data_IF_908812943465
#
_entry.id   IF_908812943465
#
_cell.length_a   1.000
_cell.length_b   1.000
_cell.length_c   1.000
_cell.angle_alpha   90.00
_cell.angle_beta   90.00
_cell.angle_gamma   90.00
#
_symmetry.space_group_name_H-M   'P 1'
#
loop_
_entity.id
_entity.type
_entity.pdbx_description
1 polymer ?
#
# COMPACT_ATOMS: atom_id res chain seq x y z
N UNK A 1 -34.29 -11.49 9.86
CA UNK A 1 -34.38 -10.59 8.45
C UNK A 1 -34.32 -9.67 9.53
N UNK A 2 -33.37 -8.35 9.30
CA UNK A 2 -33.52 -7.30 9.49
C UNK A 2 -32.86 -6.35 8.18
N UNK A 3 -33.68 -5.54 7.24
CA UNK A 3 -33.29 -4.73 6.07
C UNK A 3 -32.12 -3.82 6.60
N UNK A 4 -31.46 -3.66 5.97
CA UNK A 4 -29.99 -2.98 5.76
C UNK A 4 -30.77 -1.68 4.81
N UNK A 5 -31.01 -1.01 4.52
CA UNK A 5 -31.14 0.28 3.88
C UNK A 5 -30.49 0.52 3.37
N UNK A 6 -30.26 -0.01 2.10
CA UNK A 6 -28.73 0.43 1.24
C UNK A 6 -29.16 1.70 0.38
N UNK A 7 -29.00 2.69 0.84
CA UNK A 7 -28.90 4.18 1.14
C UNK A 7 -27.60 4.86 0.80
N UNK A 8 -26.47 4.18 1.03
CA UNK A 8 -25.32 4.83 1.43
C UNK A 8 -24.59 4.77 0.22
N UNK A 9 -24.60 4.86 -1.43
CA UNK A 9 -23.43 4.69 -2.51
C UNK A 9 -23.34 6.03 -2.84
N UNK A 10 -23.16 7.66 -2.46
CA UNK A 10 -23.17 8.23 -3.19
C UNK A 10 -22.77 9.44 -1.73
N UNK A 11 -22.75 9.90 -0.94
CA UNK A 11 -22.89 10.57 -0.14
C UNK A 11 -21.27 10.60 0.71
N UNK A 12 -20.51 11.73 0.37
CA UNK A 12 -19.16 12.37 0.87
C UNK A 12 -19.55 12.66 2.30
N UNK A 13 -18.51 13.04 3.07
CA UNK A 13 -19.25 13.69 4.14
C UNK A 13 -18.96 15.70 3.74
N UNK A 14 -20.05 16.43 4.65
CA UNK A 14 -19.88 17.64 3.97
C UNK A 14 -18.28 18.47 4.01
N UNK A 15 -17.55 17.89 4.74
CA UNK A 15 -16.70 18.52 5.21
C UNK A 15 -15.64 18.60 4.28
N UNK A 16 -15.65 17.16 3.54
CA UNK A 16 -15.26 16.65 2.00
C UNK A 16 -15.56 17.61 0.63
N UNK A 17 -17.01 17.56 0.70
CA UNK A 17 -17.59 18.88 -0.12
C UNK A 17 -16.99 20.00 -0.15
N UNK A 18 -16.68 20.56 1.02
CA UNK A 18 -16.57 22.11 0.98
C UNK A 18 -15.03 22.25 0.68
N UNK A 19 -14.32 21.70 0.85
CA UNK A 19 -12.77 21.15 0.49
C UNK A 19 -12.69 20.97 -1.08
N UNK A 20 -13.62 20.09 -1.78
CA UNK A 20 -13.61 20.19 -3.14
C UNK A 20 -14.14 21.11 -3.51
N UNK A 21 -15.56 21.91 -3.43
CA UNK A 21 -15.69 23.30 -3.85
C UNK A 21 -14.14 24.40 -3.81
N UNK A 22 -13.61 24.33 -2.24
CA UNK A 22 -12.45 25.84 -2.67
C UNK A 22 -11.71 25.29 -3.49
N UNK A 23 -10.92 23.97 -3.55
CA UNK A 23 -10.17 23.21 -4.55
C UNK A 23 -10.83 23.54 -5.87
N UNK A 24 -11.31 23.63 -5.88
CA UNK A 24 -12.16 23.48 -7.43
C UNK A 24 -12.30 25.21 -8.03
N UNK A 25 -12.89 26.06 -7.14
CA UNK A 25 -12.97 27.10 -7.25
C UNK A 25 -11.38 27.81 -7.32
N UNK A 26 -10.23 27.42 -6.51
CA UNK A 26 -9.24 27.78 -6.66
C UNK A 26 -8.33 27.32 -8.04
N UNK A 27 -8.70 26.53 -8.74
CA UNK A 27 -7.82 25.80 -9.73
C UNK A 27 -9.09 26.25 -11.03
N UNK A 28 -10.18 27.04 -11.32
CA UNK A 28 -10.73 27.50 -12.26
C UNK A 28 -10.68 29.07 -12.14
N UNK A 29 -10.42 29.20 -11.08
CA UNK A 29 -10.31 30.68 -10.79
C UNK A 29 -11.07 31.77 -10.81
N UNK A 30 -12.48 30.75 -10.61
CA UNK A 30 -13.98 31.27 -9.95
C UNK A 30 -14.58 30.15 -9.29
N UNK A 31 -15.86 30.58 -9.06
CA UNK A 31 -16.94 29.76 -8.12
C UNK A 31 -17.08 28.92 -9.07
N UNK A 32 -17.35 27.52 -8.42
CA UNK A 32 -18.00 26.32 -9.13
C UNK A 32 -18.96 25.52 -8.62
N UNK A 33 -20.00 26.05 -9.49
CA UNK A 33 -21.73 25.44 -8.90
C UNK A 33 -21.31 24.12 -8.18
N UNK A 34 -21.99 23.78 -7.36
CA UNK A 34 -21.50 22.20 -6.54
C UNK A 34 -22.11 21.28 -7.29
N UNK A 35 -23.21 21.57 -7.97
CA UNK A 35 -23.82 20.53 -8.84
C UNK A 35 -22.97 20.01 -10.40
N UNK A 36 -22.08 20.74 -10.73
CA UNK A 36 -20.83 20.13 -11.16
C UNK A 36 -19.97 19.22 -10.62
N UNK A 37 -19.84 18.89 -9.41
CA UNK A 37 -19.06 18.26 -9.16
C UNK A 37 -19.46 16.17 -9.20
N UNK A 38 -18.76 15.76 -9.33
CA UNK A 38 -18.91 14.55 -10.38
C UNK A 38 -18.48 13.16 -8.62
N UNK A 39 -18.73 12.67 -8.63
CA UNK A 39 -18.41 11.76 -7.91
C UNK A 39 -18.92 10.05 -8.37
N UNK A 40 -17.01 9.32 -8.49
CA UNK A 40 -17.27 7.82 -8.78
C UNK A 40 -17.04 7.37 -8.13
N UNK A 41 -17.53 6.19 -7.71
CA UNK A 41 -16.53 5.29 -6.57
C UNK A 41 -15.45 4.27 -7.54
N UNK A 42 -14.38 3.97 -6.63
CA UNK A 42 -13.32 2.88 -6.93
C UNK A 42 -13.64 2.03 -6.39
N UNK A 43 -13.55 1.00 -7.14
CA UNK A 43 -13.77 -0.22 -6.05
C UNK A 43 -12.12 -0.72 -6.30
N UNK A 44 -11.78 -1.65 -5.12
CA UNK A 44 -10.45 -2.28 -4.64
C UNK A 44 -9.96 -1.88 -3.31
N UNK A 45 -10.43 -0.94 -2.62
CA UNK A 45 -10.10 -0.49 -1.03
C UNK A 45 -10.83 -1.91 -0.33
N UNK A 46 -9.99 -2.25 0.32
CA UNK A 46 -10.82 -3.29 1.83
C UNK A 46 -11.01 -2.30 2.34
N UNK A 47 -10.26 -1.33 3.25
CA UNK A 47 -10.36 -0.80 4.25
C UNK A 47 -10.74 0.73 4.24
N UNK A 48 -10.73 1.35 3.30
CA UNK A 48 -11.77 2.48 3.13
C UNK A 48 -12.61 2.82 1.92
N UNK A 49 -13.38 3.92 1.64
CA UNK A 49 -14.29 4.22 0.66
C UNK A 49 -13.28 5.16 -0.30
N UNK A 50 -13.30 4.93 -1.25
CA UNK A 50 -12.46 5.74 -2.66
C UNK A 50 -13.22 6.37 -3.58
N UNK A 51 -13.48 7.90 -3.67
CA UNK A 51 -13.88 8.34 -5.34
C UNK A 51 -13.11 8.99 -5.62
N UNK A 52 -13.48 8.57 -6.81
CA UNK A 52 -13.09 9.78 -8.01
C UNK A 52 -13.71 10.81 -8.16
N UNK A 53 -13.17 12.28 -7.91
CA UNK A 53 -14.14 13.29 -8.34
C UNK A 53 -13.36 14.13 -9.38
N UNK A 54 -14.39 14.89 -9.81
CA UNK A 54 -14.03 15.64 -11.28
C UNK A 54 -15.31 16.45 -11.35
N UNK A 55 -15.06 17.65 -11.98
CA UNK A 55 -15.48 19.09 -12.30
C UNK A 55 -15.81 19.65 -13.44
N UNK A 56 -16.84 19.81 -14.68
CA UNK A 56 -17.28 20.21 -15.30
C UNK A 56 -16.82 21.74 -15.55
N UNK A 57 -15.81 22.04 -16.03
CA UNK A 57 -15.93 23.86 -16.48
C UNK A 57 -17.22 24.45 -16.80
N UNK A 58 -17.60 25.69 -16.81
CA UNK A 58 -18.50 25.83 -17.47
C UNK A 58 -18.37 26.11 -18.96
N UNK A 59 -20.04 25.54 -19.68
CA UNK A 59 -20.23 25.22 -21.30
C UNK A 59 -19.96 26.51 -21.84
N UNK A 60 -19.84 27.60 -21.81
CA UNK A 60 -19.28 28.79 -22.51
C UNK A 60 -17.79 28.44 -23.39
N UNK A 61 -17.25 27.42 -22.60
CA UNK A 61 -15.88 26.99 -23.45
C UNK A 61 -16.23 25.77 -24.19
N UNK A 62 -17.14 25.15 -24.05
CA UNK A 62 -17.39 23.62 -24.46
C UNK A 62 -17.54 24.03 -26.46
N UNK A 63 -17.17 24.99 -26.42
CA UNK A 63 -17.77 24.56 -28.08
C UNK A 63 -16.06 24.98 -28.94
N UNK A 64 -14.94 25.28 -28.16
CA UNK A 64 -13.42 25.24 -28.78
C UNK A 64 -12.75 24.39 -28.53
N UNK A 65 -13.01 23.45 -27.06
CA UNK A 65 -11.85 22.17 -27.16
C UNK A 65 -12.89 21.32 -27.01
N UNK A 66 -12.02 20.27 -28.87
CA UNK A 66 -12.45 18.85 -28.42
C UNK A 66 -11.93 18.82 -26.86
N UNK A 67 -12.50 17.56 -26.42
CA UNK A 67 -11.91 17.12 -24.85
C UNK A 67 -11.05 16.63 -24.65
N UNK A 68 -10.08 17.11 -24.41
CA UNK A 68 -8.54 16.11 -24.33
C UNK A 68 -9.04 15.85 -22.88
N UNK A 69 -8.98 14.26 -23.06
CA UNK A 69 -9.12 13.94 -21.55
C UNK A 69 -8.22 14.54 -20.36
N UNK A 70 -7.15 15.01 -20.61
CA UNK A 70 -5.79 15.33 -19.94
C UNK A 70 -6.21 16.83 -19.33
N UNK A 71 -7.72 17.23 -19.80
CA UNK A 71 -8.23 18.52 -19.67
C UNK A 71 -8.55 18.15 -18.52
N UNK A 72 -9.37 17.28 -17.85
CA UNK A 72 -10.35 17.26 -16.47
C UNK A 72 -9.47 17.04 -15.51
N UNK A 73 -9.57 17.89 -14.79
CA UNK A 73 -8.80 18.01 -13.01
C UNK A 73 -9.48 17.41 -12.09
N UNK A 74 -8.75 16.08 -12.00
CA UNK A 74 -9.35 14.85 -10.93
C UNK A 74 -9.07 15.01 -9.87
N UNK A 75 -9.63 14.87 -8.48
CA UNK A 75 -8.96 14.60 -7.38
C UNK A 75 -9.32 13.17 -6.95
N UNK A 76 -8.76 12.49 -6.16
CA UNK A 76 -9.15 11.26 -4.95
C UNK A 76 -9.55 11.86 -4.13
N UNK A 77 -10.61 11.64 -3.34
CA UNK A 77 -11.71 11.48 -1.90
C UNK A 77 -11.23 10.31 -1.38
N UNK A 78 -10.69 10.11 -0.39
CA UNK A 78 -10.25 8.79 0.82
C UNK A 78 -11.60 9.14 1.55
N UNK A 79 -12.01 8.59 2.02
CA UNK A 79 -13.08 8.22 3.77
C UNK A 79 -12.67 7.07 4.26
N UNK A 80 -12.10 7.20 5.65
CA UNK A 80 -11.29 6.14 6.52
C UNK A 80 -12.46 5.31 6.84
N UNK A 81 -12.26 4.14 6.93
CA UNK A 81 -13.26 2.98 7.27
C UNK A 81 -13.24 2.64 9.00
N UNK A 82 -14.49 2.17 9.42
CA UNK A 82 -14.31 2.23 10.76
C UNK A 82 -13.73 0.72 11.14
N UNK A 83 -13.75 -0.63 10.77
CA UNK A 83 -13.13 -1.48 11.10
C UNK A 83 -11.63 -1.28 10.90
N UNK A 84 -10.92 -0.73 10.16
CA UNK A 84 -9.35 -0.51 10.34
C UNK A 84 -8.34 -0.45 11.59
N UNK A 85 -9.00 0.35 12.89
CA UNK A 85 -8.29 0.15 13.70
C UNK A 85 -7.64 -1.00 14.18
N UNK A 86 -8.36 -2.46 14.35
CA UNK A 86 -7.89 -3.71 14.92
C UNK A 86 -6.31 -4.37 14.03
N UNK A 87 -6.35 -3.26 13.20
CA UNK A 87 -4.95 -3.98 12.05
C UNK A 87 -3.98 -3.29 11.62
N UNK A 88 -4.15 -1.79 11.98
CA UNK A 88 -2.99 -1.14 11.72
C UNK A 88 -3.04 0.80 12.65
N UNK A 89 -2.02 1.36 12.57
CA UNK A 89 -2.54 2.34 13.54
C UNK A 89 -2.36 3.81 11.95
N UNK A 90 -3.78 4.69 12.51
CA UNK A 90 -4.07 5.53 11.32
C UNK A 90 -3.18 6.61 11.28
N UNK A 91 -2.63 7.22 12.61
CA UNK A 91 -1.89 8.53 12.66
C UNK A 91 -0.94 7.83 11.88
N UNK A 92 -0.02 6.82 12.14
CA UNK A 92 1.24 6.67 11.39
C UNK A 92 1.21 6.38 9.78
N UNK A 93 -0.08 6.04 9.64
CA UNK A 93 -0.61 5.92 8.22
C UNK A 93 -0.48 7.49 7.27
N UNK A 94 -1.49 7.94 7.84
CA UNK A 94 -1.38 9.70 7.71
C UNK A 94 -0.24 10.51 7.55
N UNK A 95 0.72 10.15 8.29
CA UNK A 95 1.71 10.79 8.44
C UNK A 95 2.68 10.60 7.68
N UNK A 96 2.97 8.85 7.01
CA UNK A 96 3.43 8.14 6.17
C UNK A 96 2.96 9.07 4.60
N UNK A 97 1.82 8.91 4.83
CA UNK A 97 1.16 9.89 3.16
C UNK A 97 1.85 10.88 3.62
N UNK A 98 1.55 12.37 4.20
CA UNK A 98 2.06 13.42 4.16
C UNK A 98 3.59 13.13 4.00
N UNK A 99 4.10 12.99 4.62
CA UNK A 99 6.13 12.50 4.05
C UNK A 99 6.19 12.57 2.55
N UNK A 100 5.27 11.54 1.98
CA UNK A 100 5.05 11.01 1.02
C UNK A 100 4.99 12.00 -0.25
N UNK A 101 3.82 12.83 0.27
CA UNK A 101 3.28 14.12 -0.61
C UNK A 101 4.45 15.45 -0.13
N UNK A 102 4.83 15.29 0.45
CA UNK A 102 6.08 16.72 0.97
C UNK A 102 7.28 16.41 0.35
N UNK A 103 7.57 14.86 -0.08
CA UNK A 103 8.88 14.51 -0.68
C UNK A 103 8.66 14.49 -2.47
N UNK A 104 7.43 14.55 -2.81
CA UNK A 104 7.58 14.28 -3.78
C UNK A 104 7.41 12.97 -4.98
N UNK A 105 7.27 11.86 -3.60
CA UNK A 105 7.28 10.24 -3.81
C UNK A 105 5.94 9.98 -4.03
N UNK A 106 5.07 10.22 -3.12
CA UNK A 106 3.85 9.74 -3.85
C UNK A 106 2.48 10.71 -4.13
N UNK A 107 1.30 10.78 -4.23
CA UNK A 107 0.78 11.36 -4.27
C UNK A 107 -0.15 12.68 -3.67
N UNK A 108 0.02 13.52 -4.13
CA UNK A 108 0.00 15.61 -3.13
C UNK A 108 -1.30 15.33 -2.15
N UNK A 109 -1.08 15.36 -1.21
CA UNK A 109 -2.55 15.43 -0.11
C UNK A 109 -2.83 17.16 -0.08
N UNK A 110 -3.99 16.89 -1.08
CA UNK A 110 -5.00 18.50 -1.25
C UNK A 110 -5.67 19.28 -0.13
N UNK A 111 -5.70 18.00 0.88
CA UNK A 111 -6.73 18.56 2.24
C UNK A 111 -7.02 17.60 2.67
N UNK A 112 -7.30 17.93 3.89
CA UNK A 112 -7.85 16.80 5.12
C UNK A 112 -9.09 17.15 5.64
N UNK A 113 -9.64 16.44 6.13
CA UNK A 113 -11.04 16.63 7.29
C UNK A 113 -11.08 14.97 7.89
N UNK A 114 -11.77 15.52 8.97
CA UNK A 114 -11.93 14.73 10.18
C UNK A 114 -11.60 12.79 10.15
N UNK A 115 -12.35 12.32 9.07
CA UNK A 115 -12.46 10.84 8.98
C UNK A 115 -11.94 10.88 7.62
N UNK A 116 -11.17 11.39 6.34
CA UNK A 116 -10.34 11.34 5.45
C UNK A 116 -9.45 12.05 4.59
N UNK A 117 -9.41 12.21 3.40
CA UNK A 117 -8.65 13.62 2.85
C UNK A 117 -8.82 13.32 1.65
N UNK A 118 -8.38 14.28 0.81
CA UNK A 118 -8.50 15.01 -0.90
C UNK A 118 -6.72 14.42 -1.05
N UNK A 119 -6.82 13.41 -1.98
CA UNK A 119 -5.19 13.18 -2.54
C UNK A 119 -5.13 13.45 -4.35
N UNK A 120 -4.24 13.91 -4.93
CA UNK A 120 -4.16 14.00 -6.42
C UNK A 120 -4.20 12.68 -6.59
N UNK A 121 -5.13 13.27 -7.89
CA UNK A 121 -5.39 11.30 -9.13
C UNK A 121 -4.26 11.72 -9.87
N UNK A 122 -3.78 10.56 -9.62
CA UNK A 122 -2.47 10.30 -10.11
C UNK A 122 -2.99 9.81 -11.74
N UNK A 123 -2.47 9.90 -13.06
CA UNK A 123 -2.91 9.47 -13.84
C UNK A 123 -1.97 8.52 -14.62
N UNK A 124 -1.97 7.34 -13.63
CA UNK A 124 -1.38 6.14 -13.66
C UNK A 124 -1.87 5.02 -13.23
N UNK A 125 -1.78 3.62 -14.04
CA UNK A 125 -2.56 2.40 -13.85
C UNK A 125 -1.75 1.95 -12.42
N UNK A 126 -2.46 0.95 -12.01
CA UNK A 126 -2.04 -0.19 -11.07
C UNK A 126 -1.20 -1.24 -11.57
N UNK A 127 -0.10 -2.13 -11.54
CA UNK A 127 0.85 -2.72 -11.90
C UNK A 127 -0.67 -3.91 -11.95
N UNK A 128 0.12 -5.37 -12.44
CA UNK A 128 -0.47 -6.18 -12.77
C UNK A 128 0.26 -7.87 -12.33
N UNK A 129 -0.13 -8.67 -12.04
CA UNK A 129 0.77 -9.52 -11.29
C UNK A 129 2.18 -10.21 -12.23
N UNK A 130 1.68 -10.08 -13.85
CA UNK A 130 2.70 -10.21 -15.15
C UNK A 130 3.95 -8.97 -15.06
N UNK A 131 3.15 -7.73 -14.75
CA UNK A 131 3.80 -6.75 -14.96
C UNK A 131 5.54 -6.44 -13.27
N UNK A 132 4.82 -7.45 -12.15
CA UNK A 132 5.87 -7.66 -11.44
C UNK A 132 7.34 -8.72 -12.01
N UNK A 133 6.90 -9.17 -12.82
CA UNK A 133 7.87 -10.11 -14.00
C UNK A 133 8.96 -9.17 -15.09
N UNK A 134 8.45 -8.40 -15.24
CA UNK A 134 9.03 -7.27 -16.32
C UNK A 134 10.53 -6.80 -15.49
N UNK A 135 11.50 -7.27 -16.54
CA UNK A 135 13.17 -6.98 -15.81
C UNK A 135 12.60 -5.41 -15.46
N UNK A 136 12.33 -4.68 -16.19
CA UNK A 136 12.47 -2.93 -16.30
C UNK A 136 11.85 -2.79 -15.03
N UNK A 137 10.70 -3.04 -14.96
CA UNK A 137 9.17 -2.73 -13.71
C UNK A 137 10.12 -3.12 -12.63
N UNK A 138 10.23 -4.23 -12.86
CA UNK A 138 11.13 -4.76 -11.17
C UNK A 138 12.46 -4.33 -10.79
N UNK A 139 13.00 -3.77 -11.39
CA UNK A 139 14.58 -3.04 -11.42
C UNK A 139 13.84 -1.53 -10.71
N UNK A 140 13.12 -0.87 -11.62
CA UNK A 140 12.40 0.51 -11.11
C UNK A 140 11.57 0.37 -9.34
N UNK A 141 10.57 -0.38 -9.15
CA UNK A 141 10.44 -0.90 -7.83
C UNK A 141 11.33 -1.12 -6.99
N UNK A 142 12.62 -1.98 -7.14
CA UNK A 142 13.88 -2.09 -6.23
C UNK A 142 14.43 -0.95 -5.96
N UNK A 143 14.53 0.34 -6.96
CA UNK A 143 14.98 1.76 -7.18
C UNK A 143 14.38 2.23 -6.10
N UNK A 144 12.83 2.72 -6.54
CA UNK A 144 11.61 2.91 -5.93
C UNK A 144 11.15 2.64 -4.01
N UNK A 145 11.89 1.27 -4.15
CA UNK A 145 11.29 0.70 -2.37
C UNK A 145 12.65 1.10 -1.63
N UNK A 146 14.07 1.41 -2.36
CA UNK A 146 15.00 1.20 -1.54
C UNK A 146 14.48 3.19 -1.28
N UNK A 147 14.54 4.09 -2.05
CA UNK A 147 14.06 5.28 -1.55
C UNK A 147 12.43 5.44 -0.76
N UNK A 148 11.85 4.90 -0.69
CA UNK A 148 10.86 4.33 0.56
C UNK A 148 11.57 4.20 1.69
N UNK A 149 12.65 3.13 1.88
CA UNK A 149 13.16 2.26 3.13
C UNK A 149 14.25 3.49 3.69
N UNK A 150 14.25 4.84 2.97
CA UNK A 150 15.72 5.74 3.54
C UNK A 150 14.81 6.89 4.03
N UNK A 151 12.94 6.63 3.87
CA UNK A 151 12.40 7.96 4.63
C UNK A 151 12.78 8.04 6.01
N UNK A 152 12.63 9.34 6.48
CA UNK A 152 12.61 9.34 7.80
C UNK A 152 11.10 10.20 8.22
N UNK A 153 10.30 8.66 8.93
CA UNK A 153 9.42 9.01 9.84
C UNK A 153 9.76 9.73 10.85
N UNK A 154 8.78 10.65 11.42
CA UNK A 154 8.51 11.04 13.24
C UNK A 154 8.44 9.76 14.13
N UNK A 155 9.17 9.66 15.08
CA UNK A 155 8.45 8.36 16.28
C UNK A 155 9.49 7.54 16.37
N UNK A 156 9.13 6.35 16.51
CA UNK A 156 10.03 5.43 16.93
C UNK A 156 11.08 4.73 15.71
N UNK A 157 11.89 4.62 15.22
CA UNK A 157 12.46 3.88 14.19
C UNK A 157 12.76 2.42 14.83
N UNK A 158 12.17 1.83 15.89
CA UNK A 158 12.63 0.49 16.25
C UNK A 158 11.20 -0.26 15.43
N UNK A 159 11.86 -1.86 14.98
CA UNK A 159 11.23 -2.68 13.78
C UNK A 159 10.53 -3.04 14.72
N UNK A 160 8.70 -3.03 14.30
CA UNK A 160 7.73 -3.18 14.89
C UNK A 160 6.87 -5.30 14.21
N UNK A 161 7.97 -5.58 13.31
CA UNK A 161 7.33 -6.90 12.64
C UNK A 161 7.09 -7.98 13.67
N UNK A 162 7.86 -8.40 14.89
CA UNK A 162 7.81 -9.33 16.00
C UNK A 162 6.97 -8.69 17.00
N UNK A 163 6.64 -7.75 17.22
CA UNK A 163 5.59 -6.95 18.10
C UNK A 163 4.09 -7.06 17.46
N UNK A 164 3.99 -7.21 16.01
CA UNK A 164 2.49 -6.86 15.37
C UNK A 164 2.47 -8.47 15.33
N UNK A 165 3.33 -9.24 14.79
CA UNK A 165 3.11 -10.96 15.03
C UNK A 165 2.18 -11.18 16.07
N UNK A 166 2.71 -11.15 17.13
CA UNK A 166 2.18 -11.12 18.06
C UNK A 166 1.21 -10.83 18.93
N UNK A 167 0.86 -9.72 18.41
CA UNK A 167 -0.74 -8.74 18.82
C UNK A 167 -1.50 -9.77 17.73
N UNK A 168 -1.09 -9.63 16.52
CA UNK A 168 -1.89 -10.62 15.80
C UNK A 168 -2.06 -11.58 15.86
N UNK A 169 -1.46 -12.84 16.89
CA UNK A 169 -1.65 -13.83 16.88
C UNK A 169 -2.89 -13.87 18.35
N UNK A 170 -2.29 -12.96 19.10
CA UNK A 170 -3.26 -12.96 20.70
C UNK A 170 -4.73 -12.27 19.65
N UNK A 171 -4.74 -11.38 19.24
CA UNK A 171 -6.16 -10.97 18.69
C UNK A 171 -6.27 -12.20 17.97
N UNK A 172 -6.17 -13.23 16.56
CA UNK A 172 -6.45 -14.05 16.09
C UNK A 172 -6.74 -15.30 17.40
N UNK A 173 -6.35 -15.52 18.27
CA UNK A 173 -6.72 -16.46 19.45
C UNK A 173 -7.81 -15.91 20.21
N UNK A 174 -8.08 -14.53 20.29
CA UNK A 174 -9.36 -14.24 21.24
C UNK A 174 -10.31 -14.00 20.00
N UNK A 175 -10.48 -13.81 19.09
CA UNK A 175 -11.54 -13.49 18.08
C UNK A 175 -12.26 -14.91 17.09
N UNK A 176 -11.56 -15.69 17.24
CA UNK A 176 -11.42 -17.54 16.68
C UNK A 176 -12.31 -18.04 17.59
N UNK A 177 -12.97 -18.74 16.59
CA UNK A 177 -13.67 -20.00 17.09
C UNK A 177 -12.69 -21.01 17.78
N UNK A 178 -12.51 -22.37 18.17
CA UNK A 178 -12.17 -23.29 18.79
C UNK A 178 -11.51 -23.84 17.66
N UNK A 179 -12.55 -24.55 16.59
CA UNK A 179 -12.04 -25.15 15.88
C UNK A 179 -11.35 -24.37 14.44
N UNK A 180 -11.12 -23.18 14.54
CA UNK A 180 -9.94 -22.62 13.97
C UNK A 180 -8.86 -22.37 14.64
N UNK A 181 -8.87 -21.83 16.31
CA UNK A 181 -8.08 -22.16 16.43
C UNK A 181 -6.72 -23.51 16.70
N UNK A 182 -7.73 -24.70 16.60
CA UNK A 182 -7.23 -25.97 16.09
C UNK A 182 -6.71 -26.06 14.83
N UNK A 183 -7.43 -26.03 13.91
CA UNK A 183 -7.09 -26.22 12.53
C UNK A 183 -5.63 -25.47 11.97
N UNK A 184 -5.95 -23.91 12.28
CA UNK A 184 -4.51 -23.52 12.51
C UNK A 184 -3.59 -23.29 13.15
N UNK A 185 -3.64 -24.35 14.47
CA UNK A 185 -2.74 -24.34 15.38
C UNK A 185 -1.70 -23.27 15.98
N UNK A 186 -3.15 -22.02 16.05
CA UNK A 186 -2.52 -20.91 16.55
C UNK A 186 -1.60 -20.85 17.88
N UNK A 187 -2.21 -21.96 19.22
CA UNK A 187 -1.49 -22.05 20.18
C UNK A 187 0.17 -22.34 20.12
N UNK A 188 0.66 -22.93 19.14
CA UNK A 188 1.48 -23.54 18.32
C UNK A 188 2.42 -22.69 18.03
N UNK A 189 2.03 -21.54 17.63
CA UNK A 189 2.79 -20.52 16.38
C UNK A 189 3.09 -19.35 17.44
N UNK A 190 3.42 -19.58 18.89
CA UNK A 190 4.02 -18.45 19.43
C UNK A 190 5.29 -18.92 19.56
N UNK A 191 5.60 -20.26 19.65
CA UNK A 191 6.92 -21.07 19.96
C UNK A 191 7.31 -20.95 18.45
N UNK A 192 6.60 -20.79 17.50
CA UNK A 192 6.97 -20.84 16.34
C UNK A 192 8.08 -19.68 15.95
N UNK A 193 6.61 -18.71 16.21
CA UNK A 193 7.37 -16.91 16.10
C UNK A 193 8.69 -16.58 16.93
N UNK A 194 8.66 -17.10 17.80
CA UNK A 194 10.20 -16.93 18.96
C UNK A 194 11.18 -17.37 18.37
N UNK A 195 11.22 -18.91 17.73
CA UNK A 195 12.08 -19.75 17.18
C UNK A 195 12.31 -18.51 15.91
N UNK A 196 11.66 -18.63 15.14
CA UNK A 196 12.00 -17.66 14.22
C UNK A 196 12.77 -16.80 14.45
N UNK A 197 12.21 -15.96 15.24
CA UNK A 197 12.87 -14.39 15.75
C UNK A 197 14.35 -14.97 16.07
N UNK A 198 14.37 -16.00 16.96
CA UNK A 198 15.78 -16.30 17.35
C UNK A 198 17.06 -16.63 16.45
N UNK A 199 16.21 -17.19 15.11
CA UNK A 199 17.25 -17.86 14.06
C UNK A 199 17.08 -16.96 13.45
N UNK A 200 16.29 -15.33 13.25
CA UNK A 200 16.47 -14.88 11.69
C UNK A 200 17.17 -13.10 12.67
N UNK A 201 16.84 -13.12 14.04
CA UNK A 201 17.51 -11.62 14.29
C UNK A 201 18.91 -11.56 14.92
N UNK A 202 19.77 -11.10 14.01
CA UNK A 202 20.87 -11.01 14.38
C UNK A 202 21.50 -9.09 14.57
N UNK A 203 22.23 -9.43 15.45
CA UNK A 203 23.25 -7.68 15.37
C UNK A 203 23.47 -7.28 13.74
N UNK A 204 22.93 -5.98 13.93
CA UNK A 204 23.47 -5.36 12.34
C UNK A 204 22.34 -5.65 11.16
N UNK A 205 21.68 -5.82 11.35
CA UNK A 205 20.04 -5.84 10.20
C UNK A 205 20.12 -4.53 9.74
N UNK A 206 19.88 -4.35 8.80
CA UNK A 206 19.22 -3.21 8.03
C UNK A 206 17.97 -2.85 8.26
N UNK A 207 17.43 -1.79 9.11
CA UNK A 207 16.37 -1.29 9.02
C UNK A 207 15.96 -0.03 8.15
N UNK A 208 14.51 -0.15 7.74
CA UNK A 208 13.94 0.90 7.03
C UNK A 208 12.57 1.27 7.27
N UNK A 209 11.92 2.43 6.95
CA UNK A 209 11.00 2.77 6.51
C UNK A 209 10.11 1.58 5.74
N UNK A 210 9.33 0.61 6.41
CA UNK A 210 9.21 -0.72 5.04
C UNK A 210 7.70 -0.62 4.70
N UNK A 211 7.16 -0.49 3.26
CA UNK A 211 5.77 -0.29 3.51
C UNK A 211 4.90 -1.81 3.71
N UNK A 212 5.44 -3.52 3.83
CA UNK A 212 4.88 -4.05 4.23
C UNK A 212 3.87 -4.48 3.93
N UNK A 213 3.39 -3.93 2.47
CA UNK A 213 2.24 -4.74 1.55
C UNK A 213 2.83 -4.12 0.12
N UNK A 214 3.77 -4.59 -0.37
CA UNK A 214 3.82 -3.99 -1.45
C UNK A 214 3.58 -5.24 -2.51
N UNK A 215 2.48 -5.50 -2.52
CA UNK A 215 1.27 -5.88 -3.63
C UNK A 215 1.50 -5.39 -4.94
N UNK A 216 1.17 -5.42 -5.94
CA UNK A 216 0.95 -5.26 -7.38
C UNK A 216 0.00 -4.23 -7.34
N UNK A 217 -1.21 -4.10 -6.55
CA UNK A 217 -2.08 -3.18 -7.05
C UNK A 217 -1.75 -1.68 -5.92
N UNK A 218 -0.86 -2.02 -5.28
CA UNK A 218 -0.31 -1.21 -4.46
C UNK A 218 0.86 -0.14 -5.34
N UNK A 219 1.38 -0.65 -6.23
CA UNK A 219 2.14 0.02 -7.59
C UNK A 219 1.63 0.30 -8.39
N UNK A 220 1.90 1.99 -8.88
CA UNK A 220 1.24 2.53 -9.74
C UNK A 220 2.96 2.83 -10.71
N UNK A 221 2.10 2.69 -12.03
CA UNK A 221 3.11 3.12 -12.90
C UNK A 221 2.35 4.44 -14.14
N UNK A 222 3.24 5.51 -14.49
CA UNK A 222 2.34 6.36 -15.19
C UNK A 222 3.15 5.92 -16.80
N UNK A 223 2.12 5.73 -17.68
CA UNK A 223 2.82 5.27 -18.77
C UNK A 223 2.91 6.16 -20.06
N UNK A 224 3.06 7.05 -19.39
CA UNK A 224 3.95 8.79 -20.30
C UNK A 224 5.75 8.37 -20.01
N UNK A 225 6.02 8.26 -18.90
CA UNK A 225 7.60 8.33 -18.33
C UNK A 225 7.77 7.09 -17.53
N UNK A 226 7.16 6.32 -17.15
CA UNK A 226 7.41 4.51 -16.57
C UNK A 226 7.47 5.49 -15.26
N UNK A 227 7.55 6.32 -14.65
CA UNK A 227 7.53 6.45 -12.98
C UNK A 227 6.66 5.34 -12.82
N UNK A 228 7.35 4.78 -11.32
CA UNK A 228 6.55 4.43 -10.57
C UNK A 228 6.76 5.20 -8.53
N UNK A 229 4.80 4.68 -8.81
CA UNK A 229 4.68 5.49 -7.37
C UNK A 229 4.48 4.18 -6.77
N UNK A 230 4.61 4.11 -5.35
CA UNK A 230 3.96 3.59 -4.51
C UNK A 230 2.84 4.16 -3.59
N UNK A 231 2.23 2.95 -3.34
CA UNK A 231 0.31 3.70 -2.89
C UNK A 231 -0.13 2.83 -1.54
N UNK A 232 -0.81 3.73 -0.70
CA UNK A 232 -1.60 2.38 0.11
C UNK A 232 -0.48 1.66 1.14
N UNK A 233 -0.11 2.63 2.04
CA UNK A 233 0.46 3.01 3.04
C UNK A 233 0.29 2.90 4.94
N UNK A 234 -0.69 1.76 4.60
CA UNK A 234 -1.54 1.69 5.94
C UNK A 234 -1.04 0.71 7.14
N UNK A 235 -0.17 -0.26 6.24
CA UNK A 235 0.91 -1.34 7.28
C UNK A 235 2.53 -0.98 7.33
N UNK A 236 2.07 0.68 6.35
CA UNK A 236 4.32 0.67 6.77
C UNK A 236 4.34 1.16 8.01
N UNK A 237 5.92 0.61 8.40
CA UNK A 237 6.51 0.99 9.35
C UNK A 237 7.90 0.96 9.42
N UNK A 238 8.54 0.91 10.41
CA UNK A 238 10.03 0.63 10.50
C UNK A 238 9.90 -0.73 10.78
N UNK A 239 10.52 -1.46 9.92
CA UNK A 239 11.59 -2.88 10.01
C UNK A 239 12.46 -3.92 9.25
N UNK A 240 12.88 -4.90 9.35
CA UNK A 240 13.70 -5.32 8.60
C UNK A 240 13.58 -4.56 7.06
N UNK A 241 14.49 -4.63 6.52
CA UNK A 241 14.39 -4.06 4.66
C UNK A 241 14.17 -5.17 4.23
N UNK A 242 14.83 -6.29 4.81
CA UNK A 242 14.87 -8.26 4.10
C UNK A 242 13.10 -8.13 4.39
N UNK A 243 12.83 -8.17 5.17
CA UNK A 243 11.19 -8.60 5.38
C UNK A 243 10.81 -7.91 4.02
N UNK A 244 11.01 -6.51 4.40
CA UNK A 244 9.52 -5.82 3.15
C UNK A 244 9.95 -6.40 1.65
N UNK A 245 11.28 -6.73 1.39
CA UNK A 245 11.67 -7.75 0.43
C UNK A 245 11.19 -8.64 -0.11
N UNK A 246 11.23 -9.45 1.19
CA UNK A 246 10.49 -10.62 1.27
C UNK A 246 8.85 -10.95 1.00
N UNK A 247 8.51 -9.70 1.59
CA UNK A 247 6.99 -10.02 1.21
C UNK A 247 6.83 -9.47 -0.22
N UNK A 248 7.43 -8.50 -0.87
CA UNK A 248 7.20 -8.27 -2.30
C UNK A 248 7.35 -9.25 -3.36
N UNK A 249 8.37 -10.28 -3.00
CA UNK A 249 8.80 -11.73 -3.65
C UNK A 249 7.59 -12.67 -3.68
N UNK A 250 6.80 -12.85 -2.02
CA UNK A 250 5.55 -13.45 -1.58
C UNK A 250 4.45 -12.84 -2.46
N UNK A 251 4.15 -12.10 -2.69
CA UNK A 251 3.42 -11.17 -3.65
C UNK A 251 3.58 -11.27 -4.94
N UNK A 252 4.38 -11.59 -5.32
CA UNK A 252 5.06 -12.06 -7.16
C UNK A 252 4.23 -13.97 -6.98
N UNK A 253 3.59 -14.22 -6.15
CA UNK A 253 2.96 -15.34 -6.23
C UNK A 253 1.30 -15.18 -6.37
N UNK A 254 1.09 -14.34 -5.88
CA UNK A 254 -0.28 -13.94 -5.92
C UNK A 254 -0.73 -13.03 -7.20
N UNK A 255 -2.23 -13.51 -7.64
CA UNK A 255 -3.16 -13.18 -8.43
C UNK A 255 -4.29 -12.82 -8.15
N UNK A 256 -4.33 -11.69 -7.39
CA UNK A 256 -5.69 -11.22 -7.17
C UNK A 256 -7.12 -11.20 -7.95
N UNK A 257 -6.91 -11.11 -9.21
CA UNK A 257 -8.07 -11.35 -10.26
C UNK A 257 -8.29 -12.37 -10.73
N UNK A 258 -8.02 -13.26 -10.17
CA UNK A 258 -8.56 -14.53 -10.57
C UNK A 258 -10.04 -15.06 -10.04
N UNK A 259 -9.97 -16.40 -10.18
CA UNK A 259 -11.52 -17.12 -9.42
C UNK A 259 -11.14 -18.11 -8.13
N UNK A 260 -9.52 -17.41 -7.77
CA UNK A 260 -9.34 -17.99 -6.73
C UNK A 260 -8.28 -17.13 -5.71
N UNK A 261 -8.55 -15.86 -5.47
CA UNK A 261 -7.55 -14.99 -5.12
C UNK A 261 -6.85 -14.74 -3.85
N UNK A 262 -7.30 -16.14 -3.50
CA UNK A 262 -6.27 -16.23 -1.97
C UNK A 262 -5.49 -17.48 -1.97
N UNK A 263 -5.66 -17.93 -3.32
CA UNK A 263 -4.58 -18.82 -3.31
C UNK A 263 -3.04 -18.57 -3.89
N UNK A 264 -2.30 -18.67 -3.23
CA UNK A 264 -0.52 -18.46 -3.73
C UNK A 264 -0.10 -19.69 -5.00
N UNK A 265 0.19 -19.47 -5.69
CA UNK A 265 1.01 -20.30 -7.09
C UNK A 265 2.56 -19.91 -6.58
N UNK A 266 2.64 -21.42 -5.66
CA UNK A 266 4.45 -21.46 -5.38
C UNK A 266 5.48 -21.47 -6.14
N UNK A 267 5.06 -21.97 -7.93
CA UNK A 267 5.63 -21.71 -9.08
C UNK A 267 6.28 -20.41 -9.14
N UNK A 268 5.54 -19.41 -9.07
CA UNK A 268 5.88 -18.53 -9.42
C UNK A 268 6.68 -17.21 -8.20
N UNK A 269 6.86 -18.04 -7.02
CA UNK A 269 7.74 -17.49 -6.71
C UNK A 269 9.04 -17.48 -7.41
N UNK A 270 9.67 -16.07 -7.40
CA UNK A 270 11.15 -15.43 -8.27
C UNK A 270 11.91 -16.49 -7.80
N UNK A 271 12.24 -16.55 -9.02
CA UNK A 271 13.89 -17.73 -9.13
C UNK A 271 14.94 -16.67 -8.45
N UNK A 272 16.10 -17.70 -8.59
CA UNK A 272 17.49 -17.24 -7.84
C UNK A 272 18.31 -15.62 -9.05
N UNK A 273 17.79 -15.67 -9.72
CA UNK A 273 18.68 -14.78 -10.66
C UNK A 273 17.54 -13.37 -10.82
N UNK A 274 16.04 -13.72 -10.85
CA UNK A 274 14.76 -12.19 -10.70
C UNK A 274 15.05 -11.61 -9.06
N UNK A 275 15.46 -13.19 -8.44
CA UNK A 275 15.59 -12.29 -6.91
C UNK A 275 16.58 -11.47 -6.74
N UNK A 276 17.91 -11.96 -7.18
CA UNK A 276 19.78 -11.61 -7.30
C UNK A 276 19.37 -9.95 -7.75
N UNK A 277 18.76 -10.12 -9.36
CA UNK A 277 18.72 -8.97 -10.15
C UNK A 277 18.07 -7.86 -8.81
N UNK A 278 16.88 -8.38 -8.64
CA UNK A 278 16.31 -7.12 -7.65
C UNK A 278 16.98 -6.27 -6.60
N UNK A 279 17.88 -7.32 -5.59
CA UNK A 279 18.40 -7.39 -4.68
C UNK A 279 19.77 -6.00 -5.35
N UNK A 280 19.95 -6.50 -6.49
CA UNK A 280 21.20 -5.91 -6.86
C UNK A 280 20.78 -4.28 -7.64
N UNK A 281 19.70 -4.23 -8.32
CA UNK A 281 18.84 -2.89 -8.40
C UNK A 281 18.94 -1.90 -6.70
N UNK A 282 18.07 -3.07 -5.75
CA UNK A 282 17.60 -2.16 -4.84
C UNK A 282 19.08 -1.43 -3.73
N UNK A 283 20.04 -2.07 -4.35
CA UNK A 283 21.21 -2.18 -3.68
C UNK A 283 22.17 -0.46 -4.30
N UNK A 284 21.96 -0.56 -5.51
CA UNK A 284 22.70 -0.17 -7.04
C UNK A 284 22.27 2.15 -5.81
N UNK A 285 21.01 1.86 -5.89
CA UNK A 285 20.12 3.13 -4.92
C UNK A 285 20.90 3.50 -3.55
N UNK A 286 21.89 2.73 -2.84
CA UNK A 286 22.83 3.23 -1.98
C UNK A 286 24.16 3.42 -2.64
N UNK A 287 24.80 3.26 -3.65
CA UNK A 287 25.50 3.27 -3.98
C UNK A 287 26.66 2.04 -4.24
N UNK A 288 26.08 0.81 -4.00
CA UNK A 288 27.07 0.06 -3.30
C UNK A 288 26.54 -1.51 -4.65
N UNK A 289 27.58 -1.61 -4.92
CA UNK A 289 28.25 -2.86 -5.76
C UNK A 289 28.78 -3.93 -5.31
N UNK A 290 28.84 -3.74 -4.20
CA UNK A 290 29.55 -4.73 -3.10
C UNK A 290 29.03 -6.46 -3.34
N UNK A 291 29.43 -7.08 -3.69
CA UNK A 291 29.36 -8.70 -4.46
C UNK A 291 28.48 -9.20 -2.67
N UNK A 292 29.25 -8.89 -1.54
CA UNK A 292 29.24 -9.31 -0.08
C UNK A 292 27.80 -9.25 0.38
N UNK A 293 27.79 -7.55 0.21
CA UNK A 293 26.45 -7.27 0.37
C UNK A 293 25.01 -7.14 -0.42
N UNK A 294 25.01 -8.25 -1.51
CA UNK A 294 23.85 -8.73 -2.28
C UNK A 294 23.48 -9.74 -1.63
N UNK A 295 24.86 -10.61 -1.85
CA UNK A 295 24.94 -12.13 -1.04
C UNK A 295 24.07 -12.27 0.26
N UNK A 296 24.57 -11.28 1.74
CA UNK A 296 24.57 -11.10 2.57
C UNK A 296 22.23 -10.77 2.44
N UNK A 297 21.98 -9.65 1.65
CA UNK A 297 20.50 -9.25 1.68
C UNK A 297 19.68 -10.20 1.20
N UNK A 298 20.66 -11.21 -0.06
CA UNK A 298 19.68 -12.11 -0.70
C UNK A 298 19.29 -12.97 0.35
N UNK A 299 19.98 -13.73 1.49
CA UNK A 299 20.40 -14.99 2.01
C UNK A 299 18.89 -14.16 3.79
N UNK A 300 19.24 -12.97 4.02
CA UNK A 300 18.95 -11.91 4.88
C UNK A 300 17.28 -12.03 4.56
N UNK A 301 16.87 -11.94 3.10
CA UNK A 301 15.51 -11.61 2.07
C UNK A 301 14.88 -13.38 2.64
N UNK A 302 15.62 -14.40 2.09
CA UNK A 302 15.21 -15.76 2.12
C UNK A 302 14.74 -15.86 3.70
N UNK A 303 15.02 -15.76 4.79
CA UNK A 303 14.40 -16.06 6.00
C UNK A 303 13.62 -15.33 6.35
N UNK A 304 13.10 -14.18 5.85
CA UNK A 304 12.12 -13.50 6.20
C UNK A 304 10.64 -13.90 5.35
N UNK A 305 10.77 -15.18 4.42
CA UNK A 305 9.72 -15.12 3.60
C UNK A 305 8.53 -15.81 4.66
N UNK A 306 9.05 -16.47 5.66
CA UNK A 306 8.22 -17.27 6.56
C UNK A 306 7.66 -16.35 7.50
N UNK A 307 8.07 -15.22 8.16
CA UNK A 307 7.27 -14.34 8.61
C UNK A 307 6.96 -13.41 8.15
N UNK A 308 6.94 -13.45 6.83
CA UNK A 308 6.13 -12.60 5.71
C UNK A 308 4.39 -13.95 5.54
N UNK A 309 4.65 -15.06 5.27
CA UNK A 309 3.51 -15.77 5.18
C UNK A 309 2.70 -15.73 6.82
N UNK A 310 3.61 -15.58 8.24
CA UNK A 310 2.65 -15.60 9.21
C UNK A 310 1.90 -14.44 9.08
N UNK A 311 2.43 -13.41 8.96
CA UNK A 311 1.89 -12.42 9.09
C UNK A 311 0.62 -11.97 8.18
N UNK A 312 0.80 -12.87 6.86
CA UNK A 312 -0.41 -12.12 6.14
C UNK A 312 -1.31 -13.34 6.37
N UNK A 313 -0.85 -14.56 7.03
CA UNK A 313 -1.75 -15.89 7.67
C UNK A 313 -3.07 -15.46 8.74
N UNK A 314 -2.12 -14.58 9.60
CA UNK A 314 -2.31 -13.94 10.93
C UNK A 314 -3.71 -12.67 10.34
N UNK A 315 -3.22 -11.76 9.56
CA UNK A 315 -4.01 -10.87 9.09
C UNK A 315 -5.31 -11.74 8.59
N UNK A 316 -5.28 -12.97 7.87
CA UNK A 316 -6.45 -13.09 7.31
C UNK A 316 -7.24 -13.93 7.92
N UNK A 317 -6.89 -14.57 9.30
CA UNK A 317 -7.97 -15.03 10.50
C UNK A 317 -8.41 -13.46 11.63
N UNK A 318 -8.04 -12.66 11.63
CA UNK A 318 -7.97 -11.62 12.20
C UNK A 318 -9.24 -10.86 11.03
N UNK A 319 -9.17 -10.02 10.20
CA UNK A 319 -9.49 -9.63 9.13
C UNK A 319 -11.15 -10.63 9.17
#
# INVERSE_FOLDING_TARGET
MIGGNNNDEGDIPEEAYFLLHNLASQWEGGAVNPKQIFLKPLKGSMTNRVYECHWKVAEEDYVKKIVDEDSVKKVLVRIYGHGAKLLFDRETEVEAFERMSQSGQGPRLLGRFPNGRLEEFLNARTLSAPDLRDPIISQKIAVKLHEFHKLNIQGSSHPRLWERLRDWLEKSQRLSKPGIIEEFQLNRLQDEITKLRSTISKSGERVGFCHNDLQYGNIMINENDANITLIDYEYATYNPVAFDIANHFCEMMADYHTGTPHLLDEKKYPDFTERRRFVEYYLKGSGSEDECEVEKLMKDTDHYVLASHIHWGLWGIVY
#
